data_IF_854103090123
#
_entry.id   IF_854103090123
#
_cell.length_a   1.000
_cell.length_b   1.000
_cell.length_c   1.000
_cell.angle_alpha   90.00
_cell.angle_beta   90.00
_cell.angle_gamma   90.00
#
_symmetry.space_group_name_H-M   'P 1'
#
loop_
_entity.id
_entity.type
_entity.pdbx_description
1 polymer ?
#
# COMPACT_ATOMS: atom_id res chain seq x y z
N UNK A 1 32.03 -9.08 1.28
CA UNK A 1 32.65 -9.65 2.69
C UNK A 1 34.48 -9.60 2.07
N UNK A 2 35.44 -10.13 1.35
CA UNK A 2 36.29 -9.92 0.52
C UNK A 2 36.77 -8.60 0.63
N UNK A 3 36.44 -7.31 -0.01
CA UNK A 3 36.42 -5.58 0.09
C UNK A 3 36.93 -5.58 1.11
N UNK A 4 35.82 -5.64 2.43
CA UNK A 4 36.25 -5.34 3.79
C UNK A 4 37.68 -6.06 4.04
N UNK A 5 38.04 -6.95 4.12
CA UNK A 5 39.39 -7.99 4.59
C UNK A 5 40.67 -7.49 3.65
N UNK A 6 39.90 -6.89 2.21
CA UNK A 6 41.50 -5.91 1.68
C UNK A 6 41.66 -4.83 2.24
N UNK A 7 40.70 -3.97 2.15
CA UNK A 7 40.92 -2.57 3.36
C UNK A 7 41.52 -3.03 4.69
N UNK A 8 41.15 -3.88 5.43
CA UNK A 8 41.81 -3.53 6.57
C UNK A 8 43.20 -4.59 6.45
N UNK A 9 43.71 -5.22 5.56
CA UNK A 9 44.88 -5.22 5.22
C UNK A 9 45.83 -3.48 5.05
N UNK A 10 45.04 -3.03 3.80
CA UNK A 10 45.46 -2.25 3.40
C UNK A 10 45.62 -0.86 4.32
N UNK A 11 44.67 -0.43 5.04
CA UNK A 11 44.52 0.26 6.05
C UNK A 11 45.73 0.41 7.16
N UNK A 12 46.19 1.32 7.12
CA UNK A 12 47.39 1.85 8.30
C UNK A 12 46.89 2.45 9.08
N UNK A 13 45.73 3.48 9.12
CA UNK A 13 45.08 4.11 10.72
C UNK A 13 44.32 2.76 11.57
N UNK A 14 45.17 2.48 13.05
CA UNK A 14 45.00 1.90 13.73
C UNK A 14 43.07 1.69 14.42
N UNK A 15 43.00 3.28 14.26
CA UNK A 15 41.24 3.65 14.38
C UNK A 15 40.63 3.10 13.87
N UNK A 16 40.67 3.17 12.03
CA UNK A 16 39.72 3.23 11.12
C UNK A 16 39.86 1.58 10.75
N UNK A 17 40.88 0.75 11.06
CA UNK A 17 41.14 -0.44 11.11
C UNK A 17 40.48 -1.41 11.73
N UNK A 18 40.23 -0.74 13.21
CA UNK A 18 39.73 -1.47 14.25
C UNK A 18 38.18 -0.98 14.07
N UNK A 19 37.46 -0.02 13.38
CA UNK A 19 36.45 0.45 12.85
C UNK A 19 36.23 -1.09 12.45
N UNK A 20 36.66 -1.03 10.90
CA UNK A 20 36.44 -2.12 9.92
C UNK A 20 36.71 -3.62 10.47
N UNK A 21 37.43 -3.94 11.21
CA UNK A 21 37.12 -5.10 11.97
C UNK A 21 36.18 -5.14 12.67
N UNK A 22 35.35 -4.17 13.35
CA UNK A 22 34.23 -4.26 14.20
C UNK A 22 33.09 -4.80 13.31
N UNK A 23 33.23 -4.12 11.89
CA UNK A 23 32.14 -4.03 10.88
C UNK A 23 32.29 -5.59 10.35
N UNK A 24 33.50 -5.76 10.44
CA UNK A 24 33.44 -7.06 9.57
C UNK A 24 33.23 -8.69 10.35
N UNK A 25 32.74 -8.13 12.00
CA UNK A 25 32.58 -9.23 12.97
C UNK A 25 31.15 -8.93 13.14
N UNK A 26 30.45 -8.05 12.78
CA UNK A 26 29.44 -7.81 12.85
C UNK A 26 28.78 -8.60 11.55
N UNK A 27 29.01 -8.05 10.63
CA UNK A 27 28.70 -9.36 8.89
C UNK A 27 29.06 -10.15 9.35
N UNK A 28 29.73 -10.70 9.99
CA UNK A 28 30.12 -12.21 9.97
C UNK A 28 29.15 -13.00 10.85
N UNK A 29 28.66 -11.98 11.46
CA UNK A 29 27.47 -12.63 12.50
C UNK A 29 26.37 -13.29 11.82
N UNK A 30 25.84 -14.68 12.64
CA UNK A 30 25.31 -15.52 12.03
C UNK A 30 23.84 -15.21 12.09
N UNK A 31 23.65 -14.90 13.47
CA UNK A 31 22.31 -14.16 13.96
C UNK A 31 21.98 -13.19 13.03
N UNK A 32 23.01 -12.63 12.32
CA UNK A 32 22.38 -10.94 11.82
C UNK A 32 22.24 -11.32 9.92
N UNK A 33 23.00 -12.69 9.59
CA UNK A 33 22.77 -13.03 8.34
C UNK A 33 21.32 -13.72 8.29
N UNK A 34 21.25 -13.95 9.34
CA UNK A 34 19.44 -14.94 9.45
C UNK A 34 18.45 -14.23 8.98
N UNK A 35 18.86 -13.26 10.01
CA UNK A 35 17.95 -12.12 10.83
C UNK A 35 17.95 -10.88 8.77
N UNK A 36 18.96 -11.19 8.17
CA UNK A 36 18.92 -10.28 6.83
C UNK A 36 18.02 -11.45 6.18
N UNK A 37 18.02 -12.47 5.92
CA UNK A 37 17.19 -13.42 5.32
C UNK A 37 15.53 -13.37 5.80
N UNK A 38 15.42 -13.24 7.16
CA UNK A 38 14.29 -13.13 7.25
C UNK A 38 13.66 -11.50 7.07
N UNK A 39 14.45 -10.90 6.81
CA UNK A 39 14.18 -9.54 6.28
C UNK A 39 13.54 -9.33 4.94
N UNK A 40 14.13 -10.04 3.91
CA UNK A 40 13.93 -10.97 2.77
C UNK A 40 12.86 -10.76 2.91
N UNK A 41 12.19 -12.02 3.43
CA UNK A 41 11.25 -12.61 3.19
C UNK A 41 10.11 -11.89 3.58
N UNK A 42 10.08 -11.23 5.09
CA UNK A 42 8.65 -10.09 5.31
C UNK A 42 8.66 -9.42 4.55
N UNK A 43 9.94 -8.63 3.37
CA UNK A 43 10.07 -7.58 2.43
C UNK A 43 9.05 -7.95 1.49
N UNK A 44 9.15 -9.08 0.98
CA UNK A 44 8.35 -9.34 -0.12
C UNK A 44 6.90 -9.39 -0.04
N UNK A 45 6.39 -9.79 0.96
CA UNK A 45 4.76 -9.55 1.44
C UNK A 45 4.52 -8.62 1.70
N UNK A 46 5.17 -7.51 2.65
CA UNK A 46 5.06 -5.77 2.30
C UNK A 46 5.20 -5.64 0.97
N UNK A 47 6.28 -5.93 0.50
CA UNK A 47 6.36 -5.32 -1.45
C UNK A 47 4.85 -5.75 -2.11
N UNK A 48 5.00 -6.81 -2.08
CA UNK A 48 3.38 -7.61 -3.03
C UNK A 48 2.29 -6.25 -2.37
N UNK A 49 2.29 -6.36 -1.04
CA UNK A 49 0.76 -5.26 -0.45
C UNK A 49 1.03 -4.14 -1.44
N UNK A 50 2.10 -3.53 -1.13
CA UNK A 50 2.44 -1.98 -1.77
C UNK A 50 2.38 -2.05 -3.42
N UNK A 51 2.62 -3.03 -3.99
CA UNK A 51 2.58 -3.15 -5.43
C UNK A 51 1.21 -2.63 -5.74
N UNK A 52 0.03 -3.35 -5.15
CA UNK A 52 -1.45 -3.47 -5.40
C UNK A 52 -2.36 -2.28 -4.63
N UNK A 53 -1.31 -1.35 -4.03
CA UNK A 53 -1.61 0.16 -3.96
C UNK A 53 -1.26 0.52 -4.55
N UNK A 54 -0.37 0.11 -5.08
CA UNK A 54 0.26 0.89 -6.06
C UNK A 54 -0.25 0.90 -8.30
N UNK A 55 -1.60 0.24 -7.77
CA UNK A 55 -2.37 0.01 -9.10
C UNK A 55 -3.03 1.02 -9.56
N UNK A 56 -2.94 1.48 -10.62
CA UNK A 56 -4.00 3.07 -11.49
C UNK A 56 -5.58 2.39 -10.79
N UNK A 57 -6.01 1.30 -10.82
CA UNK A 57 -7.48 0.78 -10.64
C UNK A 57 -6.80 -0.10 -9.36
N UNK A 58 -7.62 -0.20 -8.70
CA UNK A 58 -7.73 -1.18 -7.39
C UNK A 58 -9.35 -1.11 -7.32
N UNK A 59 -10.04 -2.65 -7.26
CA UNK A 59 -11.40 -3.24 -6.80
C UNK A 59 -11.00 -3.00 -5.45
N UNK A 60 -12.28 -2.09 -5.10
CA UNK A 60 -12.98 -2.55 -3.80
C UNK A 60 -13.12 -3.37 -3.07
N UNK A 61 -13.01 -4.42 -3.53
CA UNK A 61 -13.50 -5.67 -3.03
C UNK A 61 -12.27 -6.72 -3.02
N UNK A 62 -11.10 -5.85 -3.38
CA UNK A 62 -10.06 -7.02 -3.40
C UNK A 62 -9.31 -6.54 -2.37
N UNK A 63 -9.17 -4.87 -1.46
CA UNK A 63 -8.44 -4.31 -0.73
C UNK A 63 -8.77 -5.23 0.55
N UNK A 64 -9.64 -5.59 0.93
CA UNK A 64 -9.82 -6.46 2.23
C UNK A 64 -9.09 -7.68 2.16
N UNK A 65 -9.29 -8.48 1.12
CA UNK A 65 -8.75 -9.81 0.73
C UNK A 65 -7.47 -9.87 0.80
N UNK A 66 -6.64 -8.71 -0.07
CA UNK A 66 -5.17 -8.65 -0.50
C UNK A 66 -4.66 -8.42 1.28
N UNK A 67 -5.52 -7.49 1.93
CA UNK A 67 -4.84 -6.97 3.48
C UNK A 67 -4.80 -8.49 4.06
N UNK A 68 -5.80 -9.33 4.46
CA UNK A 68 -6.11 -9.93 5.17
C UNK A 68 -4.70 -11.22 4.78
N UNK A 69 -4.75 -11.59 3.75
CA UNK A 69 -3.95 -12.90 3.10
C UNK A 69 -2.39 -12.19 3.41
N UNK A 70 -1.71 -11.21 3.18
CA UNK A 70 -0.64 -10.84 3.89
C UNK A 70 -0.42 -11.05 5.09
N UNK A 71 -1.46 -10.46 6.45
CA UNK A 71 -1.67 -10.44 7.98
C UNK A 71 -1.12 -11.72 8.23
N UNK A 72 -2.31 -13.14 7.30
CA UNK A 72 -2.60 -14.31 7.82
C UNK A 72 -1.29 -15.29 7.30
N UNK A 73 -0.42 -14.52 6.06
CA UNK A 73 0.92 -15.19 5.59
C UNK A 73 2.00 -14.57 6.37
N UNK A 74 2.04 -13.33 7.43
CA UNK A 74 3.30 -12.93 8.06
C UNK A 74 2.84 -13.92 9.68
N UNK A 75 1.40 -13.83 9.78
CA UNK A 75 1.19 -15.09 10.96
C UNK A 75 1.81 -16.23 11.15
N UNK A 76 1.26 -16.83 9.81
CA UNK A 76 1.29 -18.67 9.56
C UNK A 76 2.88 -18.82 9.54
N UNK A 77 3.79 -17.88 8.78
CA UNK A 77 4.99 -17.90 8.98
C UNK A 77 6.29 -17.61 9.77
N UNK A 78 5.90 -16.93 10.66
CA UNK A 78 6.64 -15.73 11.71
C UNK A 78 6.23 -15.76 12.94
N UNK A 79 4.61 -16.26 13.43
CA UNK A 79 3.96 -16.12 14.60
C UNK A 79 3.67 -17.78 14.95
N UNK A 80 3.15 -18.36 13.83
CA UNK A 80 2.75 -20.04 14.30
C UNK A 80 4.22 -21.36 14.75
N UNK A 81 3.79 -21.72 15.27
CA UNK A 81 4.63 -22.94 15.31
C UNK A 81 3.56 -24.70 14.55
N UNK A 82 4.60 -25.37 13.86
CA UNK A 82 4.44 -26.71 13.54
C UNK A 82 4.00 -27.24 14.97
N UNK A 83 3.17 -28.78 14.34
CA UNK A 83 3.54 -29.48 14.86
C UNK A 83 4.44 -30.38 16.02
N UNK A 84 5.70 -29.90 15.63
CA UNK A 84 6.89 -30.47 16.18
C UNK A 84 7.49 -29.26 17.03
N UNK A 85 6.55 -28.03 16.89
CA UNK A 85 6.57 -27.01 18.02
C UNK A 85 7.99 -25.88 17.63
N UNK A 86 8.04 -26.36 16.02
CA UNK A 86 9.37 -25.52 15.83
C UNK A 86 8.42 -24.12 14.79
N UNK A 87 9.17 -22.61 15.00
CA UNK A 87 8.38 -21.83 14.07
C UNK A 87 8.42 -22.16 12.32
N UNK A 88 7.25 -22.01 12.19
CA UNK A 88 7.35 -22.11 10.56
C UNK A 88 8.72 -20.58 10.55
N UNK A 89 9.10 -20.63 8.95
CA UNK A 89 10.58 -19.75 9.01
C UNK A 89 9.75 -19.33 7.41
N UNK A 90 10.37 -18.47 6.88
CA UNK A 90 10.30 -18.16 5.29
C UNK A 90 10.90 -18.88 4.34
N UNK A 91 11.30 -19.02 3.01
CA UNK A 91 11.64 -19.43 2.00
C UNK A 91 12.82 -19.24 2.19
N UNK A 92 13.39 -18.16 2.37
CA UNK A 92 14.84 -17.93 1.97
C UNK A 92 15.83 -18.16 3.03
N UNK A 93 14.57 -17.69 4.76
CA UNK A 93 15.12 -17.91 6.01
C UNK A 93 15.55 -19.81 6.09
N UNK A 94 13.90 -20.56 5.76
CA UNK A 94 14.84 -21.97 5.90
C UNK A 94 15.50 -22.28 5.06
N UNK A 95 16.05 -21.57 3.70
CA UNK A 95 17.12 -22.22 2.89
C UNK A 95 18.55 -22.23 3.10
N UNK A 96 18.95 -20.17 3.76
CA UNK A 96 19.49 -20.24 4.36
C UNK A 96 20.34 -20.78 5.75
N UNK A 97 19.22 -21.43 6.74
CA UNK A 97 19.33 -22.69 7.72
C UNK A 97 19.53 -24.01 7.59
N UNK A 98 19.38 -24.37 6.21
CA UNK A 98 19.57 -25.56 5.95
C UNK A 98 20.92 -25.41 5.14
N UNK A 99 21.80 -24.26 4.31
CA UNK A 99 22.64 -24.45 3.78
C UNK A 99 23.63 -24.60 4.71
N UNK A 100 23.25 -23.73 5.84
CA UNK A 100 24.55 -22.75 6.83
C UNK A 100 24.11 -23.36 8.05
N UNK A 101 23.88 -25.05 8.84
CA UNK A 101 23.59 -25.27 10.14
C UNK A 101 24.73 -24.98 11.15
N UNK A 102 24.19 -24.17 12.24
CA UNK A 102 25.05 -23.92 12.98
C UNK A 102 25.60 -25.53 13.50
N UNK A 103 27.11 -25.55 13.58
CA UNK A 103 28.08 -26.63 13.55
C UNK A 103 29.50 -26.19 12.89
N UNK A 104 30.17 -27.05 13.13
CA UNK A 104 31.74 -27.32 13.08
C UNK A 104 32.35 -26.31 11.60
N UNK A 105 31.59 -26.05 10.53
CA UNK A 105 31.69 -25.39 9.61
C UNK A 105 30.80 -24.37 8.95
N UNK A 106 30.43 -23.30 9.95
CA UNK A 106 29.93 -22.42 9.29
C UNK A 106 30.38 -21.78 8.94
N UNK A 107 30.93 -21.63 7.60
CA UNK A 107 31.61 -20.91 6.14
C UNK A 107 30.71 -20.34 5.55
N UNK A 108 30.63 -18.92 5.31
CA UNK A 108 30.24 -18.19 3.35
C UNK A 108 31.52 -18.09 3.11
N UNK A 109 31.88 -19.05 2.15
CA UNK A 109 32.89 -18.93 0.82
C UNK A 109 34.52 -19.00 2.31
N UNK A 110 34.84 -17.94 1.96
CA UNK A 110 36.14 -17.97 2.71
C UNK A 110 36.24 -17.73 4.00
N UNK A 111 35.04 -17.22 4.56
CA UNK A 111 34.71 -16.53 5.94
C UNK A 111 33.61 -17.18 7.21
N UNK A 112 34.31 -17.17 7.91
CA UNK A 112 34.02 -18.14 9.10
C UNK A 112 33.43 -17.10 10.14
N UNK A 113 31.32 -17.93 10.22
CA UNK A 113 30.92 -16.70 10.80
C UNK A 113 31.13 -17.34 12.42
N UNK A 114 30.57 -16.27 13.19
CA UNK A 114 30.73 -16.63 14.78
C UNK A 114 29.37 -16.61 15.01
N UNK A 115 28.94 -17.28 16.19
CA UNK A 115 27.70 -17.89 16.91
C UNK A 115 28.34 -17.71 17.93
N UNK A 116 27.66 -18.10 19.18
CA UNK A 116 27.16 -18.22 20.48
C UNK A 116 26.06 -19.46 20.33
N UNK A 117 25.98 -19.44 21.75
CA UNK A 117 25.02 -20.81 21.89
C UNK A 117 23.60 -20.49 22.36
N UNK A 118 23.32 -18.91 22.67
CA UNK A 118 21.84 -19.02 22.49
C UNK A 118 20.92 -18.38 21.43
N UNK A 119 21.50 -18.11 20.29
CA UNK A 119 21.46 -17.43 19.03
C UNK A 119 19.98 -18.00 18.26
N UNK A 120 19.53 -19.24 18.54
CA UNK A 120 18.51 -19.97 17.84
C UNK A 120 16.78 -19.13 18.55
N UNK A 121 16.91 -19.36 20.01
CA UNK A 121 16.28 -19.00 20.49
C UNK A 121 16.13 -17.30 20.44
N UNK A 122 17.28 -16.21 20.79
CA UNK A 122 17.06 -14.84 20.52
C UNK A 122 16.51 -14.41 19.25
N UNK A 123 17.09 -15.33 18.05
CA UNK A 123 16.28 -15.77 16.76
C UNK A 123 15.15 -14.87 17.26
N UNK A 124 14.61 -16.47 17.12
CA UNK A 124 13.13 -16.28 17.28
C UNK A 124 12.12 -15.52 17.87
N UNK A 125 12.67 -14.83 18.89
CA UNK A 125 12.42 -13.76 19.71
C UNK A 125 12.30 -12.29 18.98
N UNK A 126 13.32 -12.27 18.56
CA UNK A 126 13.55 -11.12 17.04
C UNK A 126 13.10 -11.11 16.32
N UNK A 127 12.80 -12.54 15.72
CA UNK A 127 11.44 -12.89 14.36
C UNK A 127 10.20 -12.48 15.05
N UNK A 128 9.96 -12.85 16.02
CA UNK A 128 8.22 -12.94 16.71
C UNK A 128 7.84 -11.43 16.86
N UNK A 129 8.95 -10.72 17.71
CA UNK A 129 8.59 -9.49 17.79
C UNK A 129 8.73 -8.72 16.66
N UNK A 130 9.33 -8.30 15.75
CA UNK A 130 9.04 -7.54 14.09
C UNK A 130 8.24 -8.00 13.51
N UNK A 131 7.83 -9.34 13.74
CA UNK A 131 6.82 -9.76 12.77
C UNK A 131 5.32 -9.20 13.52
N UNK A 132 5.09 -9.38 14.59
CA UNK A 132 4.43 -8.77 15.58
C UNK A 132 4.01 -7.07 15.43
N UNK A 133 5.45 -6.77 15.24
CA UNK A 133 5.47 -4.76 14.94
C UNK A 133 4.60 -5.12 13.84
N UNK A 134 4.75 -5.36 12.91
CA UNK A 134 4.46 -5.45 11.22
C UNK A 134 2.98 -5.88 11.09
N UNK A 135 2.63 -6.91 11.53
CA UNK A 135 1.17 -7.14 11.91
C UNK A 135 0.71 -5.66 12.40
N UNK A 136 0.75 -5.09 13.55
CA UNK A 136 0.13 -4.17 14.12
C UNK A 136 0.31 -3.39 13.27
N UNK A 137 0.98 -2.40 12.75
CA UNK A 137 1.73 -1.48 11.43
C UNK A 137 0.49 -1.60 10.46
N UNK A 138 0.58 -2.59 10.26
CA UNK A 138 -0.69 -2.86 9.14
C UNK A 138 -2.03 -2.93 9.55
N UNK A 139 -2.02 -3.38 10.62
CA UNK A 139 -3.74 -3.30 11.46
C UNK A 139 -4.08 -1.50 11.54
N UNK A 140 -3.10 -0.91 12.11
CA UNK A 140 -3.33 0.45 12.49
C UNK A 140 -3.06 1.57 10.90
N UNK A 141 -3.17 1.30 10.36
CA UNK A 141 -3.01 1.86 8.85
C UNK A 141 -4.40 1.75 8.34
N UNK A 142 -4.46 0.87 8.27
CA UNK A 142 -5.92 -0.12 8.15
C UNK A 142 -7.04 -0.06 9.04
N UNK A 143 -7.88 1.01 9.49
CA UNK A 143 -8.23 1.21 11.21
C UNK A 143 -9.86 0.41 10.97
N UNK A 144 -10.09 1.35 9.81
CA UNK A 144 -11.98 1.12 9.37
C UNK A 144 -12.20 -0.27 8.15
N UNK A 145 -11.55 -1.51 8.57
CA UNK A 145 -12.14 -2.48 7.77
C UNK A 145 -13.00 -3.00 7.34
N UNK A 146 -13.87 -2.66 8.21
CA UNK A 146 -15.72 -3.26 8.13
C UNK A 146 -15.84 -2.10 7.45
N UNK A 147 -15.71 -0.74 7.23
CA UNK A 147 -16.67 0.10 6.55
C UNK A 147 -16.00 0.18 5.18
N UNK A 148 -14.56 0.10 4.95
CA UNK A 148 -14.23 -0.11 3.36
C UNK A 148 -14.75 -1.60 3.16
N UNK A 149 -14.82 -2.82 3.48
CA UNK A 149 -15.28 -3.80 3.10
C UNK A 149 -16.76 -3.51 2.77
N UNK A 150 -17.56 -3.11 3.57
CA UNK A 150 -18.75 -2.27 3.48
C UNK A 150 -18.88 -1.84 2.00
N UNK A 151 -18.07 -1.32 1.56
CA UNK A 151 -18.13 -0.61 0.33
C UNK A 151 -18.16 -1.20 -1.10
N UNK A 152 -17.47 -2.86 -0.92
CA UNK A 152 -17.86 -3.48 -1.84
C UNK A 152 -19.37 -3.97 -2.26
N UNK A 153 -20.40 -3.52 -1.90
CA UNK A 153 -21.28 -3.41 -1.74
C UNK A 153 -22.07 -2.70 -3.72
N UNK A 154 -21.15 -1.67 -3.85
CA UNK A 154 -21.44 -0.94 -4.81
C UNK A 154 -20.77 -1.22 -6.16
N UNK A 155 -19.61 -2.29 -6.10
CA UNK A 155 -19.18 -2.87 -7.48
C UNK A 155 -20.95 -4.15 -7.60
N UNK A 156 -21.11 -3.10 -8.62
CA UNK A 156 -21.96 -3.86 -9.74
C UNK A 156 -21.73 -4.90 -10.35
N UNK A 157 -20.24 -5.01 -10.47
CA UNK A 157 -19.89 -6.57 -11.47
C UNK A 157 -20.26 -8.00 -10.68
N UNK A 158 -20.15 -7.23 -9.24
CA UNK A 158 -19.79 -8.57 -8.53
C UNK A 158 -21.40 -9.08 -8.14
N UNK A 159 -22.36 -8.61 -8.44
CA UNK A 159 -23.33 -8.72 -7.37
C UNK A 159 -23.83 -10.00 -7.72
N UNK A 160 -24.80 -11.03 -7.44
CA UNK A 160 -25.78 -12.04 -7.46
C UNK A 160 -26.59 -12.11 -8.64
N UNK A 161 -26.15 -12.85 -9.32
CA UNK A 161 -27.33 -13.48 -10.51
C UNK A 161 -28.77 -14.00 -10.15
N UNK A 162 -29.34 -14.41 -9.65
CA UNK A 162 -30.29 -14.27 -8.61
C UNK A 162 -31.25 -13.69 -7.72
N UNK A 163 -32.09 -13.08 -8.30
CA UNK A 163 -33.48 -11.84 -8.24
C UNK A 163 -33.09 -12.07 -6.39
N UNK A 164 -33.40 -13.31 -6.11
CA UNK A 164 -33.64 -13.70 -4.44
C UNK A 164 -32.80 -13.14 -3.78
N UNK A 165 -31.44 -13.83 -4.00
CA UNK A 165 -29.90 -13.50 -3.75
C UNK A 165 -29.54 -12.44 -3.33
N UNK A 166 -30.03 -11.27 -4.51
CA UNK A 166 -29.82 -9.79 -5.12
C UNK A 166 -30.90 -8.93 -3.98
N UNK A 167 -32.22 -9.97 -4.08
CA UNK A 167 -32.89 -8.94 -2.75
C UNK A 167 -32.35 -8.56 -1.27
N UNK A 168 -31.90 -9.97 -0.82
CA UNK A 168 -31.32 -9.50 0.76
C UNK A 168 -29.50 -9.02 0.45
N UNK A 169 -29.04 -8.77 -0.67
CA UNK A 169 -27.78 -8.32 -0.75
C UNK A 169 -27.50 -7.39 0.15
N UNK A 170 -26.24 -7.02 1.04
CA UNK A 170 -25.32 -5.97 1.02
C UNK A 170 -26.86 -5.07 2.13
N UNK A 171 -27.69 -5.64 3.15
CA UNK A 171 -28.16 -5.18 3.65
C UNK A 171 -27.49 -4.77 4.95
N UNK A 172 -26.74 -5.41 5.54
CA UNK A 172 -26.26 -5.32 6.66
C UNK A 172 -24.72 -4.18 6.18
N UNK A 173 -24.02 -4.44 4.91
CA UNK A 173 -23.26 -3.54 4.89
C UNK A 173 -23.29 -2.22 4.58
N UNK A 174 -24.67 -1.81 4.20
CA UNK A 174 -25.88 -0.83 4.37
C UNK A 174 -25.75 -0.55 5.17
N UNK A 175 -26.18 -0.98 6.19
CA UNK A 175 -26.20 -0.57 7.69
C UNK A 175 -25.37 0.35 7.86
N UNK A 176 -24.42 -0.19 7.76
CA UNK A 176 -22.89 0.44 8.17
C UNK A 176 -22.49 1.77 8.01
N UNK A 177 -22.44 1.55 6.43
CA UNK A 177 -22.49 2.87 5.55
C UNK A 177 -22.99 3.88 6.23
N UNK A 178 -24.49 3.85 6.04
CA UNK A 178 -25.40 4.58 6.46
C UNK A 178 -25.26 5.00 8.20
N UNK A 179 -24.91 4.46 9.02
CA UNK A 179 -24.18 4.92 10.15
C UNK A 179 -23.01 5.92 9.99
N UNK A 180 -22.53 5.73 9.78
CA UNK A 180 -20.90 6.21 9.27
C UNK A 180 -21.19 7.55 8.50
N UNK A 181 -21.89 7.71 7.40
CA UNK A 181 -22.20 8.85 6.64
C UNK A 181 -23.80 9.29 6.83
N UNK A 182 -23.93 8.93 7.66
CA UNK A 182 -25.45 9.80 8.35
C UNK A 182 -25.73 10.90 8.39
N UNK A 183 -25.10 12.10 8.11
CA UNK A 183 -24.22 13.59 8.20
C UNK A 183 -24.75 13.90 6.68
N UNK A 184 -24.30 13.19 6.08
CA UNK A 184 -24.52 13.42 4.37
C UNK A 184 -25.32 12.69 3.95
N UNK A 185 -26.00 11.54 4.56
CA UNK A 185 -27.14 10.84 3.48
C UNK A 185 -27.76 10.50 4.59
N UNK A 186 -29.38 10.66 4.15
CA UNK A 186 -30.15 9.86 5.38
C UNK A 186 -31.28 8.74 4.22
N UNK A 187 -31.83 7.48 4.96
CA UNK A 187 -32.73 6.72 3.81
C UNK A 187 -32.66 6.09 3.04
N UNK A 188 -31.23 5.73 3.26
CA UNK A 188 -30.43 5.05 1.93
C UNK A 188 -31.51 3.69 2.15
N UNK A 189 -31.63 2.80 2.87
CA UNK A 189 -32.29 1.52 2.87
C UNK A 189 -33.46 1.30 2.06
N UNK A 190 -34.28 2.66 2.20
CA UNK A 190 -35.59 2.86 1.53
C UNK A 190 -35.53 2.94 -0.11
N UNK A 191 -34.17 3.55 -0.56
CA UNK A 191 -33.54 3.76 -1.70
C UNK A 191 -33.28 2.68 -2.52
N UNK A 192 -32.35 1.35 -1.81
CA UNK A 192 -31.48 0.54 -2.19
C UNK A 192 -32.42 -0.79 -2.43
N UNK A 193 -33.70 -1.09 -2.59
CA UNK A 193 -34.36 -1.58 -3.22
C UNK A 193 -34.29 -1.60 -4.98
N UNK A 194 -35.02 0.07 -4.76
CA UNK A 194 -35.37 0.65 -5.72
C UNK A 194 -33.74 0.44 -6.95
N UNK A 195 -32.74 0.67 -6.07
CA UNK A 195 -31.73 1.12 -6.95
C UNK A 195 -30.99 -0.29 -7.89
N UNK A 196 -31.23 -0.97 -7.29
CA UNK A 196 -31.10 -2.59 -7.32
C UNK A 196 -31.90 -2.86 -8.19
N UNK A 197 -32.81 -3.27 -8.48
CA UNK A 197 -34.08 -3.58 -9.05
C UNK A 197 -33.68 -2.76 -10.74
N UNK A 198 -33.22 -1.20 -10.92
CA UNK A 198 -32.76 -0.33 -12.41
C UNK A 198 -31.40 -1.07 -12.51
N UNK A 199 -30.54 -1.14 -11.47
CA UNK A 199 -29.18 -1.44 -11.92
C UNK A 199 -29.13 -2.86 -12.00
N UNK A 200 -29.74 -3.76 -11.91
CA UNK A 200 -29.90 -5.54 -12.42
C UNK A 200 -30.14 -5.35 -13.76
N UNK A 201 -31.55 -4.60 -14.29
CA UNK A 201 -32.28 -4.59 -14.99
C UNK A 201 -31.52 -3.95 -16.13
N UNK A 202 -31.06 -3.20 -16.28
CA UNK A 202 -30.59 -1.62 -17.18
C UNK A 202 -28.92 -1.74 -17.61
N UNK A 203 -28.29 -2.10 -16.24
CA UNK A 203 -27.03 -1.51 -16.19
C UNK A 203 -25.96 -2.81 -15.91
N UNK A 204 -26.33 -4.13 -15.75
CA UNK A 204 -25.79 -4.62 -15.82
C UNK A 204 -24.38 -5.27 -17.08
N UNK A 205 -23.39 -5.53 -16.22
CA UNK A 205 -22.16 -5.60 -16.30
C UNK A 205 -21.63 -4.37 -17.36
N UNK A 206 -22.21 -3.34 -17.03
CA UNK A 206 -21.55 -1.98 -17.35
C UNK A 206 -20.29 -1.35 -16.48
N UNK A 207 -19.43 -0.60 -16.92
CA UNK A 207 -18.19 -0.30 -16.11
C UNK A 207 -18.78 0.71 -15.19
N UNK A 208 -18.38 0.77 -13.99
CA UNK A 208 -18.25 2.13 -12.89
C UNK A 208 -18.40 3.58 -13.59
N UNK A 209 -17.07 3.55 -14.74
CA UNK A 209 -16.81 4.73 -15.40
C UNK A 209 -17.33 4.87 -15.97
N UNK A 210 -18.86 4.46 -16.90
CA UNK A 210 -19.65 5.21 -17.62
C UNK A 210 -21.48 4.35 -16.90
N UNK A 211 -21.33 4.23 -15.81
CA UNK A 211 -22.26 4.17 -15.33
C UNK A 211 -22.71 5.14 -14.27
N UNK A 212 -21.49 5.72 -13.37
CA UNK A 212 -21.32 7.02 -12.23
C UNK A 212 -22.01 8.11 -12.78
N UNK A 213 -21.69 8.69 -14.09
CA UNK A 213 -22.05 9.99 -14.62
C UNK A 213 -24.09 9.66 -15.20
N UNK A 214 -24.11 8.72 -15.62
CA UNK A 214 -25.98 8.44 -16.00
C UNK A 214 -26.04 8.30 -14.75
N UNK A 215 -26.06 7.43 -13.46
CA UNK A 215 -26.70 7.55 -12.56
C UNK A 215 -26.97 9.08 -12.19
N UNK A 216 -25.70 9.82 -11.56
CA UNK A 216 -26.45 11.21 -11.72
C UNK A 216 -27.27 12.12 -12.16
N UNK A 217 -27.09 11.64 -13.54
CA UNK A 217 -27.60 12.53 -14.56
C UNK A 217 -29.42 12.58 -14.21
N UNK A 218 -30.20 10.52 -14.47
CA UNK A 218 -31.24 10.33 -14.43
C UNK A 218 -31.25 9.76 -13.42
N UNK A 219 -30.69 9.26 -12.52
CA UNK A 219 -31.61 8.90 -11.40
C UNK A 219 -31.15 9.65 -9.86
N UNK A 220 -31.08 10.75 -9.89
CA UNK A 220 -30.13 11.90 -8.90
C UNK A 220 -31.54 11.90 -8.13
N UNK A 221 -32.77 12.36 -8.65
CA UNK A 221 -33.97 12.42 -8.28
C UNK A 221 -34.96 11.11 -7.60
N UNK A 222 -34.87 10.07 -7.96
CA UNK A 222 -35.02 8.72 -8.11
C UNK A 222 -34.44 8.67 -6.73
N UNK A 223 -33.14 8.27 -6.75
CA UNK A 223 -32.18 7.46 -5.37
C UNK A 223 -31.31 8.84 -4.87
N UNK A 224 -31.75 10.06 -4.41
CA UNK A 224 -30.21 10.85 -4.24
C UNK A 224 -29.40 10.68 -3.21
N UNK A 225 -29.67 9.75 -2.55
CA UNK A 225 -29.04 9.48 -0.61
C UNK A 225 -27.72 8.05 -1.07
N UNK A 226 -28.34 7.18 -2.11
CA UNK A 226 -27.54 6.18 -2.78
C UNK A 226 -26.57 6.90 -3.30
N UNK A 227 -27.05 7.85 -4.60
CA UNK A 227 -25.91 8.53 -5.56
C UNK A 227 -25.05 9.24 -4.97
N UNK A 228 -25.14 10.06 -3.93
CA UNK A 228 -24.53 11.02 -2.95
C UNK A 228 -23.41 9.92 -2.62
N UNK A 229 -23.98 9.14 -1.89
CA UNK A 229 -23.07 7.97 -1.23
C UNK A 229 -22.00 7.29 -2.11
N UNK A 230 -22.43 7.09 -3.56
CA UNK A 230 -21.68 6.76 -5.18
C UNK A 230 -20.65 7.83 -4.83
N UNK A 231 -20.79 9.12 -4.93
CA UNK A 231 -20.12 9.96 -5.09
C UNK A 231 -18.92 10.16 -3.89
N UNK A 232 -19.63 9.86 -2.74
CA UNK A 232 -18.24 10.22 -1.98
C UNK A 232 -17.36 8.86 -1.62
N UNK A 233 -17.50 7.50 -1.67
CA UNK A 233 -17.02 6.23 -1.91
C UNK A 233 -16.13 6.30 -3.04
N UNK A 234 -16.58 6.77 -4.22
CA UNK A 234 -15.42 6.66 -5.80
C UNK A 234 -14.70 8.13 -5.61
N UNK A 235 -14.84 8.83 -4.90
CA UNK A 235 -13.75 10.24 -4.30
C UNK A 235 -12.68 9.92 -3.47
N UNK A 236 -12.75 8.42 -3.17
CA UNK A 236 -12.03 7.86 -2.26
C UNK A 236 -10.28 7.38 -2.74
N UNK A 237 -9.89 8.25 -2.89
CA UNK A 237 -8.41 7.84 -3.25
C UNK A 237 -7.91 6.38 -3.00
N UNK A 238 -8.00 5.42 -3.43
CA UNK A 238 -7.72 3.46 -3.44
C UNK A 238 -6.07 3.31 -3.52
N UNK A 239 -5.27 4.39 -4.39
CA UNK A 239 -4.35 4.26 -4.80
C UNK A 239 -3.25 5.62 -4.35
N UNK A 240 -1.91 5.12 -4.13
CA UNK A 240 -1.03 6.02 -3.93
C UNK A 240 -0.17 6.59 -5.06
N UNK A 241 -0.70 5.77 -6.35
CA UNK A 241 -0.02 5.96 -7.37
C UNK A 241 0.09 7.56 -7.80
N UNK A 242 -1.45 8.58 -7.97
CA UNK A 242 -1.17 9.70 -8.00
C UNK A 242 -0.26 10.52 -7.08
N UNK A 243 -0.01 10.12 -5.74
CA UNK A 243 1.03 10.44 -4.88
C UNK A 243 2.42 10.25 -5.39
N UNK A 244 2.36 8.99 -5.61
CA UNK A 244 4.21 8.26 -5.86
C UNK A 244 4.10 9.77 -7.53
N UNK A 245 3.29 9.70 -8.75
CA UNK A 245 3.64 10.86 -9.26
C UNK A 245 3.68 11.91 -9.07
N UNK A 246 3.33 12.39 -8.40
CA UNK A 246 3.27 13.64 -7.40
C UNK A 246 4.70 14.03 -7.17
N UNK A 247 5.04 13.11 -6.28
CA UNK A 247 6.74 13.26 -6.06
C UNK A 247 7.65 12.96 -6.60
N UNK A 248 7.53 12.09 -7.63
CA UNK A 248 8.35 12.12 -9.08
C UNK A 248 8.41 13.11 -10.01
N UNK A 249 7.18 14.01 -10.06
CA UNK A 249 6.97 15.34 -10.93
C UNK A 249 7.96 16.43 -9.70
N UNK A 250 7.67 16.63 -8.61
CA UNK A 250 8.40 17.27 -7.46
C UNK A 250 9.71 16.86 -7.77
N UNK A 251 10.60 16.18 -7.96
CA UNK A 251 12.05 15.49 -7.93
C UNK A 251 12.74 16.13 -8.73
N UNK A 252 11.28 16.53 -10.32
CA UNK A 252 11.99 17.09 -11.16
C UNK A 252 12.03 18.39 -11.29
N UNK A 253 11.02 18.94 -10.72
CA UNK A 253 10.77 20.74 -10.36
C UNK A 253 12.18 21.15 -9.80
N UNK A 254 12.32 20.66 -8.14
CA UNK A 254 12.77 20.55 -7.06
C UNK A 254 14.29 20.15 -6.99
N UNK A 255 15.15 19.84 -8.07
CA UNK A 255 16.50 19.73 -8.15
C UNK A 255 17.47 20.25 -7.42
N UNK A 256 18.60 19.59 -6.83
CA UNK A 256 19.53 19.67 -5.92
C UNK A 256 20.12 21.03 -6.28
N UNK A 257 19.95 21.82 -7.38
CA UNK A 257 20.51 22.95 -8.08
C UNK A 257 19.59 24.08 -7.84
N UNK A 258 18.38 23.54 -8.03
CA UNK A 258 17.06 23.78 -7.36
C UNK A 258 16.14 24.12 -6.31
N UNK A 259 16.96 24.25 -5.30
CA UNK A 259 16.06 23.63 -3.91
C UNK A 259 15.28 24.68 -3.16
N UNK A 260 15.72 26.02 -3.73
CA UNK A 260 15.29 27.19 -2.95
C UNK A 260 13.68 27.37 -3.38
N UNK A 261 12.98 27.05 -3.72
CA UNK A 261 11.51 27.58 -4.28
C UNK A 261 10.64 27.32 -2.91
N UNK A 262 10.03 28.45 -2.93
CA UNK A 262 9.01 28.04 -1.88
C UNK A 262 8.12 27.33 -2.29
N UNK A 263 6.82 27.11 -1.02
CA UNK A 263 6.11 26.09 -1.31
C UNK A 263 4.89 26.83 -2.11
N UNK A 264 4.48 27.62 -2.46
CA UNK A 264 3.70 28.59 -3.45
C UNK A 264 4.04 28.10 -4.97
N UNK A 265 5.49 28.75 -5.41
CA UNK A 265 6.30 28.14 -6.28
C UNK A 265 6.18 27.17 -6.64
N UNK A 266 6.58 25.93 -5.70
CA UNK A 266 6.25 24.77 -6.01
C UNK A 266 5.26 24.23 -6.32
N UNK A 267 4.13 24.55 -5.65
CA UNK A 267 2.73 24.12 -5.61
C UNK A 267 1.77 24.36 -6.91
N UNK A 268 2.28 25.81 -7.44
CA UNK A 268 1.62 25.71 -8.89
C UNK A 268 2.93 25.17 -10.44
N UNK A 269 3.87 24.69 -9.90
CA UNK A 269 5.09 24.17 -10.71
C UNK A 269 4.12 22.36 -11.15
N UNK A 270 3.95 21.92 -9.87
CA UNK A 270 3.58 20.76 -9.35
C UNK A 270 1.99 20.88 -9.81
N UNK A 271 0.99 21.47 -10.20
CA UNK A 271 -0.41 21.78 -10.38
C UNK A 271 -0.22 21.77 -12.22
N UNK A 272 0.60 22.29 -12.76
CA UNK A 272 1.05 22.52 -14.02
C UNK A 272 1.93 21.13 -14.76
N UNK A 273 2.48 20.80 -14.21
CA UNK A 273 3.48 19.41 -13.97
C UNK A 273 2.51 18.23 -14.14
N UNK A 274 1.91 18.47 -13.07
CA UNK A 274 0.64 16.83 -12.94
C UNK A 274 -0.13 17.07 -14.20
N UNK A 275 -0.71 18.38 -14.77
CA UNK A 275 -1.42 17.99 -15.74
C UNK A 275 -1.53 17.24 -17.25
N UNK A 276 -1.62 16.36 -17.49
CA UNK A 276 -1.25 15.13 -18.61
C UNK A 276 -1.84 15.83 -19.93
N UNK A 277 -2.16 17.50 -20.31
CA UNK A 277 -2.21 17.96 -21.18
C UNK A 277 -0.90 18.28 -22.20
N UNK A 278 -1.19 18.01 -23.48
CA UNK A 278 0.18 18.24 -24.03
C UNK A 278 0.29 19.71 -24.34
N UNK A 279 1.16 20.31 -24.55
CA UNK A 279 1.44 21.96 -24.31
C UNK A 279 1.02 22.19 -25.52
N UNK A 280 0.97 21.05 -26.67
CA UNK A 280 0.59 21.72 -28.39
C UNK A 280 -0.90 22.04 -27.97
N UNK A 281 -1.45 20.97 -26.84
CA UNK A 281 -3.36 20.91 -26.90
C UNK A 281 -3.56 21.99 -26.20
N UNK A 282 -2.88 22.52 -25.57
CA UNK A 282 -3.38 23.92 -24.45
C UNK A 282 -3.33 25.42 -25.47
N UNK A 283 -4.58 25.66 -25.55
CA UNK A 283 -4.75 27.08 -25.16
C UNK A 283 -4.03 28.49 -25.09
N UNK A 284 -2.82 28.44 -25.30
CA UNK A 284 -2.22 30.00 -24.84
C UNK A 284 -2.82 31.20 -24.68
N UNK A 285 -3.67 31.51 -25.91
CA UNK A 285 -4.41 32.40 -26.20
C UNK A 285 -5.70 32.73 -25.53
N UNK A 286 -6.39 31.87 -24.77
CA UNK A 286 -6.92 31.58 -24.05
C UNK A 286 -6.73 32.17 -22.46
N UNK A 287 -5.75 31.56 -22.51
CA UNK A 287 -5.07 31.35 -21.20
C UNK A 287 -4.28 33.18 -20.78
N UNK A 288 -4.14 33.60 -22.03
CA UNK A 288 -3.73 34.99 -21.87
C UNK A 288 -4.67 36.11 -21.69
N UNK A 289 -5.63 35.79 -22.69
CA UNK A 289 -6.72 36.70 -22.34
C UNK A 289 -7.70 36.30 -21.24
N UNK A 290 -7.73 35.76 -19.84
CA UNK A 290 -7.72 35.33 -18.88
C UNK A 290 -7.26 36.23 -17.80
N UNK A 291 -5.69 36.02 -18.16
CA UNK A 291 -4.76 36.88 -17.16
C UNK A 291 -4.91 38.20 -17.51
N UNK A 292 -5.01 39.02 -18.83
CA UNK A 292 -5.31 40.15 -19.19
C UNK A 292 -6.14 40.46 -18.23
N UNK A 293 -7.90 39.54 -18.38
CA UNK A 293 -8.85 40.05 -17.92
C UNK A 293 -8.84 40.02 -16.58
N UNK A 294 -7.70 39.21 -15.14
CA UNK A 294 -7.95 39.28 -14.50
C UNK A 294 -6.86 40.18 -13.58
N UNK A 295 -6.27 41.25 -15.32
CA UNK A 295 -5.37 42.54 -14.28
C UNK A 295 -6.73 43.60 -14.46
N UNK A 296 -7.05 43.27 -13.54
CA UNK A 296 -8.15 44.61 -13.51
C UNK A 296 -7.77 45.23 -12.21
N UNK A 297 -6.42 46.00 -12.77
CA UNK A 297 -5.64 47.53 -11.73
C UNK A 297 -7.22 47.37 -10.32
N UNK A 298 -5.69 47.12 -9.26
CA UNK A 298 -5.89 47.63 -8.39
C UNK A 298 -5.94 49.28 -8.30
N UNK A 299 -7.09 49.70 -7.48
CA UNK A 299 -7.37 51.07 -8.06
C UNK A 299 -6.99 51.66 -6.32
#
# INVERSE_FOLDING_TARGET
MDTLLETIITTTNNLQKQSFVSLYTAICNWKLLAFLHFLWDILGYLSALSKVFQQKKIQISDIDPVIELTLNKIRQEFLEFDNEGRLLLGENLNRFLSNIPLGEDCNIGAHQLTWDENYEAELVVDIQSFASAVVSEIQERFPDRPLLNSMKILDHANWPNSKEELAKYGEQELNILSEFYKKEVNNICGEWFGYKAIVYSNFKNIKIEVLLPRLFEFYYDAFPNIIKLLGIIYSIPFSSVDCERGFSKQNLIKTDLRNSLNNETLHFWMMVGLEEKDLSEFDFTRALQIWNGACKRRI
#
